data_IF_920853191772
#
_entry.id   IF_920853191772
#
_cell.length_a   1.000
_cell.length_b   1.000
_cell.length_c   1.000
_cell.angle_alpha   90.00
_cell.angle_beta   90.00
_cell.angle_gamma   90.00
#
_symmetry.space_group_name_H-M   'P 1'
#
loop_
_entity.id
_entity.type
_entity.pdbx_description
1 polymer ?
#
# COMPACT_ATOMS: atom_id res chain seq x y z
N UNK A 1 -20.65 -15.47 -3.83
CA UNK A 1 -19.64 -14.78 -3.36
C UNK A 1 -19.45 -14.44 -5.42
N UNK A 2 -19.82 -13.17 -5.07
CA UNK A 2 -20.22 -12.39 -6.27
C UNK A 2 -18.67 -12.51 -6.63
N UNK A 3 -18.62 -12.95 -8.18
CA UNK A 3 -17.43 -13.11 -9.05
C UNK A 3 -17.04 -11.15 -9.58
N UNK A 4 -16.11 -10.80 -9.20
CA UNK A 4 -15.83 -9.39 -9.67
C UNK A 4 -15.54 -9.50 -11.31
N UNK A 5 -15.96 -8.23 -11.54
CA UNK A 5 -15.90 -8.60 -13.26
C UNK A 5 -14.64 -7.94 -13.03
N UNK A 6 -13.78 -8.67 -14.41
CA UNK A 6 -12.56 -8.22 -14.54
C UNK A 6 -11.71 -7.34 -14.87
N UNK A 7 -12.20 -6.29 -15.01
CA UNK A 7 -11.35 -4.65 -15.10
C UNK A 7 -11.74 -4.17 -13.43
N UNK A 8 -12.74 -4.49 -12.84
CA UNK A 8 -12.61 -4.21 -11.34
C UNK A 8 -10.99 -4.72 -10.56
N UNK A 9 -10.93 -6.11 -10.90
CA UNK A 9 -10.38 -6.74 -10.11
C UNK A 9 -8.56 -6.43 -10.81
N UNK A 10 -8.35 -5.46 -12.16
CA UNK A 10 -7.67 -5.31 -12.50
C UNK A 10 -7.20 -3.88 -12.10
N UNK A 11 -8.06 -3.44 -11.89
CA UNK A 11 -8.45 -1.80 -11.19
C UNK A 11 -7.98 -1.89 -9.72
N UNK A 12 -8.09 -2.54 -9.14
CA UNK A 12 -7.61 -3.34 -7.48
C UNK A 12 -5.89 -3.66 -7.39
N UNK A 13 -5.57 -4.27 -8.75
CA UNK A 13 -4.50 -4.64 -8.43
C UNK A 13 -3.63 -3.70 -8.71
N UNK A 14 -4.19 -3.00 -9.66
CA UNK A 14 -3.02 -1.38 -10.20
C UNK A 14 -2.91 -0.32 -8.98
N UNK A 15 -3.75 -0.63 -7.96
CA UNK A 15 -3.78 0.35 -6.49
C UNK A 15 -2.73 0.00 -6.33
N UNK A 16 -2.81 -1.43 -5.46
CA UNK A 16 -2.29 -2.13 -4.86
C UNK A 16 -0.21 -2.27 -5.22
N UNK A 17 -0.20 -2.58 -6.57
CA UNK A 17 1.01 -1.97 -6.63
C UNK A 17 1.86 -0.93 -7.02
N UNK A 18 0.60 0.85 -7.24
CA UNK A 18 1.11 1.54 -6.92
C UNK A 18 1.09 2.10 -5.51
N UNK A 19 0.41 0.96 -4.39
CA UNK A 19 0.72 1.45 -3.25
C UNK A 19 2.13 0.96 -2.50
N UNK A 20 1.97 -0.77 -3.18
CA UNK A 20 3.45 -1.13 -2.86
C UNK A 20 4.91 -0.67 -3.15
N UNK A 21 4.73 0.23 -4.56
CA UNK A 21 6.47 0.38 -4.84
C UNK A 21 5.95 2.02 -4.19
N UNK A 22 5.26 2.69 -3.77
CA UNK A 22 5.43 3.99 -2.80
C UNK A 22 5.93 3.56 -1.54
N UNK A 23 5.19 2.82 -0.66
CA UNK A 23 5.82 2.22 0.64
C UNK A 23 6.99 1.86 0.24
N UNK A 24 7.13 0.87 -0.22
CA UNK A 24 8.62 0.25 -0.42
C UNK A 24 9.89 1.19 -0.54
N UNK A 25 9.59 2.23 -1.73
CA UNK A 25 10.57 3.04 -1.72
C UNK A 25 10.84 4.15 -1.03
N UNK A 26 9.80 4.48 0.06
CA UNK A 26 9.72 5.33 0.95
C UNK A 26 10.79 4.76 2.14
N UNK A 27 10.60 3.57 2.47
CA UNK A 27 11.50 2.94 3.63
C UNK A 27 12.75 2.57 2.95
N UNK A 28 12.40 1.52 1.58
CA UNK A 28 13.87 1.53 0.78
C UNK A 28 15.16 2.67 1.22
N UNK A 29 15.08 4.04 0.89
CA UNK A 29 15.16 5.54 1.20
C UNK A 29 15.68 5.69 2.49
N UNK A 30 14.75 5.48 3.50
CA UNK A 30 15.18 5.75 4.81
C UNK A 30 15.75 4.28 5.43
N UNK A 31 15.52 2.96 5.50
CA UNK A 31 15.98 2.20 5.92
C UNK A 31 18.07 2.47 5.09
N UNK A 32 18.05 2.53 3.66
CA UNK A 32 19.28 3.15 3.48
C UNK A 32 19.91 4.34 4.20
N UNK A 33 19.19 5.56 4.20
CA UNK A 33 19.76 6.83 4.81
C UNK A 33 20.28 6.12 6.30
N UNK A 34 19.53 5.44 7.25
CA UNK A 34 19.74 4.58 8.38
C UNK A 34 21.15 3.73 8.31
N UNK A 35 20.88 2.64 7.68
CA UNK A 35 22.35 2.13 7.07
C UNK A 35 23.47 3.31 6.83
N UNK A 36 23.87 3.86 5.98
CA UNK A 36 24.57 5.52 5.99
C UNK A 36 24.92 5.44 7.69
N UNK A 37 24.12 6.14 8.22
CA UNK A 37 23.92 7.10 9.30
C UNK A 37 24.95 5.74 10.17
N UNK A 38 24.35 4.68 10.50
CA UNK A 38 24.75 3.43 11.22
C UNK A 38 26.37 2.98 10.67
N UNK A 39 26.78 3.35 10.38
CA UNK A 39 27.71 2.86 9.04
C UNK A 39 28.88 3.94 10.37
N UNK A 40 28.90 5.59 9.65
CA UNK A 40 29.39 6.27 10.13
C UNK A 40 29.18 6.64 12.05
N UNK A 41 28.40 6.55 12.68
CA UNK A 41 28.27 6.44 14.17
C UNK A 41 29.15 5.70 14.74
N UNK A 42 28.82 4.11 14.43
CA UNK A 42 29.05 2.80 15.72
C UNK A 42 30.43 1.81 14.84
N UNK A 43 31.18 1.72 16.19
CA UNK A 43 32.16 0.95 15.57
C UNK A 43 32.08 -0.73 15.64
N UNK A 44 30.56 -0.85 16.54
CA UNK A 44 29.77 -2.24 16.11
C UNK A 44 29.25 -2.55 14.82
N UNK A 45 28.98 -1.85 14.11
CA UNK A 45 28.42 -1.84 12.92
C UNK A 45 29.39 -2.38 11.74
N UNK A 46 30.43 -1.25 12.01
CA UNK A 46 31.71 -1.65 11.17
C UNK A 46 32.06 -3.04 11.29
N UNK A 47 31.80 -3.54 12.56
CA UNK A 47 31.97 -5.41 11.93
C UNK A 47 30.97 -6.27 11.95
N UNK A 48 29.89 -5.87 12.25
CA UNK A 48 28.55 -6.71 11.20
C UNK A 48 28.69 -6.91 9.88
N UNK A 49 28.98 -8.21 9.45
CA UNK A 49 28.86 -8.87 8.39
C UNK A 49 27.19 -7.89 7.12
N UNK A 50 27.84 -7.26 5.95
CA UNK A 50 27.02 -7.11 4.82
C UNK A 50 25.87 -7.72 4.73
N UNK A 51 25.51 -9.17 4.70
CA UNK A 51 24.54 -9.74 4.60
C UNK A 51 23.39 -9.06 6.15
N UNK A 52 23.59 -9.31 7.35
CA UNK A 52 22.97 -8.96 8.21
C UNK A 52 22.27 -7.80 8.47
N UNK A 53 23.04 -6.73 7.93
CA UNK A 53 22.56 -5.17 7.44
C UNK A 53 21.26 -5.33 6.22
N UNK A 54 21.86 -5.91 5.27
CA UNK A 54 20.50 -5.25 4.00
C UNK A 54 19.47 -6.52 4.59
N UNK A 55 19.84 -7.55 5.25
CA UNK A 55 18.60 -8.54 5.73
C UNK A 55 17.43 -7.40 6.45
N UNK A 56 18.10 -6.74 7.19
CA UNK A 56 17.12 -5.56 8.20
C UNK A 56 16.39 -5.05 7.43
N UNK A 57 17.07 -4.07 6.32
CA UNK A 57 16.81 -3.37 5.38
C UNK A 57 15.42 -4.04 4.51
N UNK A 58 15.79 -5.16 3.94
CA UNK A 58 14.94 -6.08 3.09
C UNK A 58 13.29 -6.43 3.92
N UNK A 59 14.01 -6.33 4.92
CA UNK A 59 12.68 -6.89 5.99
C UNK A 59 11.94 -6.10 6.28
N UNK A 60 12.14 -4.24 6.51
CA UNK A 60 11.55 -3.44 6.66
C UNK A 60 10.87 -2.77 5.35
N UNK A 61 11.35 -3.19 4.10
CA UNK A 61 11.13 -2.56 2.56
C UNK A 61 10.01 -3.18 2.55
N UNK A 62 10.23 -5.00 2.92
CA UNK A 62 8.97 -5.63 2.30
C UNK A 62 8.19 -5.31 3.53
N UNK A 63 7.92 -5.62 4.66
CA UNK A 63 6.71 -5.08 5.01
C UNK A 63 6.28 -3.79 5.26
N UNK A 64 6.54 -2.71 5.11
CA UNK A 64 6.04 -1.46 4.60
C UNK A 64 5.68 -1.84 3.48
N UNK A 65 5.93 -1.99 2.49
CA UNK A 65 5.60 -1.97 0.95
C UNK A 65 4.13 -3.43 1.14
N UNK A 66 3.60 -4.14 1.58
CA UNK A 66 2.88 -5.01 2.66
C UNK A 66 1.87 -3.80 2.71
N UNK A 67 2.39 -3.28 3.92
CA UNK A 67 0.84 -2.34 4.75
C UNK A 67 0.67 -1.35 4.14
N UNK A 68 1.42 -0.39 2.87
CA UNK A 68 0.66 0.26 2.12
C UNK A 68 -0.11 0.43 0.95
N UNK A 69 0.26 -1.35 0.60
CA UNK A 69 -0.75 -2.15 -0.31
C UNK A 69 -1.81 -2.36 0.36
N UNK A 70 -2.11 -2.75 1.37
CA UNK A 70 -3.06 -3.46 2.08
C UNK A 70 -3.86 -2.39 2.38
N UNK A 71 -2.87 -1.02 3.19
CA UNK A 71 -4.41 0.55 2.90
C UNK A 71 -4.83 1.27 1.78
N UNK A 72 -4.36 1.08 0.63
CA UNK A 72 -4.30 1.34 -0.66
C UNK A 72 -5.55 0.15 -1.40
N UNK A 73 -5.52 -0.89 -0.84
CA UNK A 73 -6.47 -1.41 -1.22
C UNK A 73 -7.84 -1.32 -0.45
N UNK A 74 -7.81 -1.53 0.55
CA UNK A 74 -9.02 -0.78 1.88
C UNK A 74 -9.12 0.07 1.01
N UNK A 75 -8.87 1.68 0.99
CA UNK A 75 -9.26 2.70 0.42
C UNK A 75 -9.95 2.36 -1.16
N UNK A 76 -9.29 1.57 -1.51
CA UNK A 76 -10.10 1.56 -3.03
C UNK A 76 -11.86 0.59 -2.40
N UNK A 77 -11.96 -0.12 -1.48
CA UNK A 77 -12.90 -0.64 -1.48
C UNK A 77 -13.75 0.16 -0.57
N UNK A 78 -13.15 0.94 0.56
CA UNK A 78 -13.73 1.88 0.77
C UNK A 78 -14.87 3.22 -0.48
N UNK A 79 -14.17 3.65 -1.47
CA UNK A 79 -14.29 4.38 -2.49
C UNK A 79 -15.49 3.27 -3.10
N UNK A 80 -15.16 2.07 -3.40
CA UNK A 80 -16.48 1.74 -3.88
C UNK A 80 -17.95 1.52 -3.60
N UNK A 81 -17.66 0.97 -2.12
CA UNK A 81 -18.85 1.17 -1.11
C UNK A 81 -19.90 2.46 -1.18
N UNK A 82 -18.37 3.69 -0.91
CA UNK A 82 -19.46 5.16 -0.68
C UNK A 82 -19.80 4.79 -1.84
N UNK A 83 -19.13 4.90 -3.34
CA UNK A 83 -20.42 5.27 -4.38
C UNK A 83 -21.37 4.23 -4.12
N UNK A 84 -21.23 3.22 -4.38
CA UNK A 84 -23.05 2.54 -4.32
C UNK A 84 -23.29 2.95 -3.29
N UNK A 85 -23.31 3.86 -2.34
CA UNK A 85 -24.49 4.03 -1.30
C UNK A 85 -25.08 5.15 -1.73
N UNK A 86 -24.45 6.30 -2.87
CA UNK A 86 -24.60 7.64 -3.18
C UNK A 86 -25.23 6.96 -4.45
N UNK A 87 -25.31 6.16 -5.29
CA UNK A 87 -25.79 5.58 -6.41
C UNK A 87 -27.27 5.75 -6.33
N UNK A 88 -27.05 4.45 -4.76
CA UNK A 88 -28.69 3.74 -4.27
C UNK A 88 -29.42 4.68 -3.54
N UNK A 89 -28.89 5.89 -3.35
CA UNK A 89 -29.43 7.53 -2.95
C UNK A 89 -30.36 7.83 -3.67
N UNK A 90 -29.28 8.15 -4.92
CA UNK A 90 -29.54 8.78 -5.83
C UNK A 90 -30.72 8.39 -6.64
N UNK A 91 -30.89 7.13 -7.06
CA UNK A 91 -31.96 6.15 -7.07
C UNK A 91 -33.56 6.24 -6.75
N UNK A 92 -33.10 6.08 -5.19
CA UNK A 92 -34.31 6.60 -4.31
C UNK A 92 -35.06 8.04 -4.37
N UNK A 93 -34.23 8.93 -4.62
CA UNK A 93 -34.50 9.96 -5.04
C UNK A 93 -35.49 10.66 -6.09
N UNK A 94 -34.36 9.50 -7.02
CA UNK A 94 -35.32 9.64 -8.50
C UNK A 94 -36.44 9.07 -8.82
N UNK A 95 -36.82 7.99 -8.20
CA UNK A 95 -38.04 7.25 -8.12
C UNK A 95 -39.15 8.30 -7.20
N UNK A 96 -38.78 8.54 -6.11
CA UNK A 96 -39.73 9.67 -5.45
C UNK A 96 -40.34 10.69 -6.65
N UNK A 97 -39.57 11.09 -7.36
CA UNK A 97 -39.70 12.33 -8.63
C UNK A 97 -40.32 11.88 -9.86
N UNK A 98 -40.47 10.85 -9.92
CA UNK A 98 -41.52 10.31 -11.36
C UNK A 98 -42.64 10.35 -11.27
N UNK A 99 -43.68 11.15 -11.41
CA UNK A 99 -45.15 11.70 -11.12
C UNK A 99 -45.97 10.72 -11.61
#
# INVERSE_FOLDING_TARGET
MRIPDEEDTRNMYRAAIRGGIVGGTKMAIFAGFCSGLAQWLSPAYRRLTLPIKTSFVVAAVTAATVITAERRMLEYEHQKHFNETEIAKKQRRDIFRRP
#
